data_IF_599218467823
#
_entry.id   IF_599218467823
#
_cell.length_a   1.000
_cell.length_b   1.000
_cell.length_c   1.000
_cell.angle_alpha   90.00
_cell.angle_beta   90.00
_cell.angle_gamma   90.00
#
_symmetry.space_group_name_H-M   'P 1'
#
loop_
_entity.id
_entity.type
_entity.pdbx_description
1 polymer ?
#
# COMPACT_ATOMS: atom_id res chain seq x y z
N UNK A 1 21.65 38.63 -19.48
CA UNK A 1 23.28 38.53 -18.41
C UNK A 1 22.82 38.95 -16.96
N UNK A 2 23.42 37.83 -15.77
CA UNK A 2 22.81 37.26 -14.46
C UNK A 2 24.18 37.90 -14.13
N UNK A 3 25.05 39.14 -13.67
CA UNK A 3 26.25 39.97 -12.55
C UNK A 3 25.60 39.33 -11.58
N UNK A 4 26.43 38.29 -10.85
CA UNK A 4 25.90 38.00 -9.26
C UNK A 4 27.57 38.83 -8.75
N UNK A 5 27.50 39.68 -7.76
CA UNK A 5 28.40 40.23 -6.82
C UNK A 5 29.00 39.25 -5.89
N UNK A 6 30.16 39.82 -5.05
CA UNK A 6 30.67 38.53 -3.80
C UNK A 6 29.25 38.40 -3.06
N UNK A 7 28.97 37.13 -2.46
CA UNK A 7 27.88 36.84 -1.64
C UNK A 7 26.87 36.43 -2.46
N UNK A 8 26.65 36.71 -3.53
CA UNK A 8 25.27 36.51 -4.26
C UNK A 8 24.42 35.26 -4.05
N UNK A 9 23.36 34.62 -3.32
CA UNK A 9 22.94 33.46 -4.21
C UNK A 9 21.57 33.48 -4.74
N UNK A 10 21.42 32.23 -5.46
CA UNK A 10 20.47 31.88 -6.36
C UNK A 10 20.11 30.89 -5.53
N UNK A 11 18.22 31.29 -5.22
CA UNK A 11 17.34 29.68 -5.02
C UNK A 11 17.05 29.50 -5.82
N UNK A 12 16.91 28.25 -6.47
CA UNK A 12 16.03 27.39 -7.25
C UNK A 12 15.38 26.45 -6.55
N UNK A 13 13.77 26.43 -6.80
CA UNK A 13 12.52 25.63 -6.41
C UNK A 13 12.77 24.76 -7.10
N UNK A 14 12.61 23.13 -7.08
CA UNK A 14 12.46 22.07 -7.69
C UNK A 14 11.62 21.03 -6.98
N UNK A 15 10.69 20.81 -7.44
CA UNK A 15 9.53 19.55 -7.78
C UNK A 15 9.69 18.64 -8.42
N UNK A 16 10.44 17.73 -8.06
CA UNK A 16 11.18 16.55 -8.19
C UNK A 16 9.79 15.42 -7.79
N UNK A 17 9.68 14.02 -8.86
CA UNK A 17 9.25 13.12 -8.69
C UNK A 17 10.15 11.94 -8.17
N UNK A 18 10.52 10.99 -7.42
CA UNK A 18 10.90 10.03 -7.57
C UNK A 18 10.73 8.96 -8.21
N UNK A 19 11.17 8.03 -9.38
CA UNK A 19 11.11 7.15 -10.28
C UNK A 19 11.07 5.75 -9.71
N UNK A 20 12.44 5.91 -8.91
CA UNK A 20 13.32 4.76 -8.47
C UNK A 20 14.02 5.29 -6.97
N UNK A 21 14.12 3.56 -6.27
CA UNK A 21 14.91 3.91 -5.08
C UNK A 21 16.44 4.22 -5.21
N UNK A 22 17.44 5.40 -3.98
CA UNK A 22 18.14 5.05 -3.73
C UNK A 22 18.86 6.71 -3.74
N UNK A 23 19.49 7.46 -4.22
CA UNK A 23 20.34 8.73 -3.53
C UNK A 23 19.58 9.26 -5.11
N UNK A 24 18.30 10.68 -4.68
CA UNK A 24 18.45 11.38 -5.22
C UNK A 24 19.22 12.45 -5.40
N UNK A 25 19.95 13.02 -6.35
CA UNK A 25 21.19 13.91 -6.76
C UNK A 25 20.81 15.11 -7.64
N UNK A 26 20.84 16.15 -7.27
CA UNK A 26 20.86 17.07 -8.40
C UNK A 26 22.50 17.72 -8.93
N UNK A 27 22.96 17.69 -9.88
CA UNK A 27 24.03 18.16 -10.44
C UNK A 27 23.86 19.70 -10.86
N UNK A 28 24.49 20.73 -10.51
CA UNK A 28 24.81 21.99 -10.83
C UNK A 28 26.21 22.19 -11.94
N UNK A 29 25.33 22.83 -13.15
CA UNK A 29 27.10 22.34 -14.18
C UNK A 29 26.95 23.68 -14.33
N UNK A 30 28.28 23.96 -14.85
CA UNK A 30 28.96 25.21 -15.48
C UNK A 30 28.66 25.46 -16.74
N UNK A 31 27.49 26.21 -17.44
CA UNK A 31 27.47 26.70 -19.15
C UNK A 31 28.10 27.98 -18.94
N UNK A 32 29.30 27.92 -19.66
CA UNK A 32 29.68 29.54 -19.62
C UNK A 32 30.18 30.72 -19.04
N UNK A 33 30.15 30.12 -17.53
CA UNK A 33 30.37 30.81 -16.43
C UNK A 33 31.53 30.01 -15.35
N UNK A 34 31.89 30.99 -14.22
CA UNK A 34 32.90 30.74 -13.46
C UNK A 34 32.20 30.12 -12.05
N UNK A 35 31.43 28.61 -12.64
CA UNK A 35 31.32 28.31 -11.57
C UNK A 35 31.41 26.78 -11.45
N UNK A 36 31.99 26.17 -10.27
CA UNK A 36 32.24 25.05 -9.90
C UNK A 36 31.07 23.79 -10.41
N UNK A 37 31.13 22.82 -10.87
CA UNK A 37 30.61 21.88 -10.98
C UNK A 37 30.14 20.89 -9.85
N UNK A 38 28.77 21.01 -9.41
CA UNK A 38 28.67 20.13 -7.77
C UNK A 38 27.54 19.03 -8.09
N UNK A 39 28.04 17.52 -7.83
CA UNK A 39 26.63 17.26 -7.41
C UNK A 39 26.08 17.25 -6.08
N UNK A 40 25.18 17.67 -5.44
CA UNK A 40 24.15 17.52 -4.42
C UNK A 40 22.98 16.78 -4.22
N UNK A 41 23.83 15.55 -2.98
CA UNK A 41 22.65 14.80 -3.08
C UNK A 41 21.33 15.34 -2.36
N UNK A 42 20.06 15.01 -2.66
CA UNK A 42 18.98 16.10 -1.69
C UNK A 42 17.83 15.21 -1.11
N UNK A 43 18.22 14.08 -1.38
CA UNK A 43 17.40 12.96 -1.12
C UNK A 43 17.90 11.75 -0.87
N UNK A 44 17.43 10.34 -0.14
CA UNK A 44 17.16 9.37 -0.05
C UNK A 44 15.84 8.75 -0.46
N UNK A 45 15.31 8.06 -1.60
CA UNK A 45 14.26 7.67 -2.06
C UNK A 45 14.42 6.16 -1.08
N UNK A 46 13.58 5.88 -0.47
CA UNK A 46 13.30 4.72 0.32
C UNK A 46 11.49 3.86 -0.49
N UNK A 47 12.20 2.41 -0.91
CA UNK A 47 11.28 2.01 -1.19
C UNK A 47 9.68 1.98 0.10
N UNK A 48 9.11 1.86 -0.44
CA UNK A 48 7.53 2.36 0.32
C UNK A 48 7.26 -0.06 0.15
N UNK A 49 6.98 -0.07 1.72
CA UNK A 49 6.36 -2.31 1.65
C UNK A 49 5.37 -1.84 2.58
N UNK A 50 4.65 -2.99 2.41
CA UNK A 50 3.48 -3.16 3.66
C UNK A 50 3.37 -4.39 4.17
N UNK A 51 3.28 -4.07 5.39
CA UNK A 51 3.20 -5.55 6.17
C UNK A 51 1.79 -6.05 6.25
N UNK A 52 1.59 -7.02 6.24
CA UNK A 52 0.33 -7.76 6.46
C UNK A 52 0.18 -8.16 8.41
N UNK A 53 -0.49 -8.35 8.84
CA UNK A 53 -0.87 -9.02 10.15
C UNK A 53 -2.69 -9.73 10.22
N UNK A 54 -2.62 -11.00 10.96
CA UNK A 54 -3.77 -11.20 11.45
C UNK A 54 -3.62 -11.21 13.25
N UNK A 55 -4.30 -11.20 13.96
CA UNK A 55 -3.98 -11.35 15.15
C UNK A 55 -4.69 -12.40 15.77
N UNK A 56 -5.88 -13.02 15.21
CA UNK A 56 -6.55 -14.31 15.73
C UNK A 56 -6.79 -15.76 14.62
N UNK A 57 -6.33 -16.73 15.61
CA UNK A 57 -6.46 -18.37 14.68
C UNK A 57 -7.59 -18.43 15.40
N UNK A 58 -8.65 -18.70 14.37
CA UNK A 58 -9.56 -19.63 14.64
C UNK A 58 -10.11 -20.62 13.83
N UNK A 59 -10.79 -21.64 14.15
CA UNK A 59 -11.50 -22.63 12.88
C UNK A 59 -12.73 -22.24 12.32
N UNK A 60 -12.62 -22.56 11.04
CA UNK A 60 -13.70 -22.36 10.36
C UNK A 60 -14.45 -23.20 9.89
N UNK A 61 -15.58 -23.01 9.83
CA UNK A 61 -16.63 -24.14 9.87
C UNK A 61 -17.61 -24.43 8.41
N UNK A 62 -18.47 -25.05 8.03
CA UNK A 62 -18.99 -24.86 7.26
C UNK A 62 -20.35 -23.77 7.02
N UNK A 63 -20.54 -23.15 7.89
CA UNK A 63 -21.24 -22.24 8.46
C UNK A 63 -20.66 -20.62 8.26
N UNK A 64 -18.96 -20.86 7.90
CA UNK A 64 -18.67 -19.56 8.12
C UNK A 64 -18.43 -18.99 9.49
N UNK A 65 -17.33 -18.49 9.41
CA UNK A 65 -16.61 -17.78 11.17
C UNK A 65 -16.26 -16.44 10.36
N UNK A 66 -16.60 -15.29 11.21
CA UNK A 66 -15.67 -14.35 10.86
C UNK A 66 -14.61 -14.12 11.23
N UNK A 67 -13.53 -13.51 10.17
CA UNK A 67 -11.87 -13.80 10.78
C UNK A 67 -11.83 -11.91 10.77
N UNK A 68 -11.29 -11.39 12.26
CA UNK A 68 -11.23 -10.45 12.53
C UNK A 68 -9.99 -10.01 12.76
N UNK A 69 -9.41 -8.47 12.77
CA UNK A 69 -8.21 -8.30 13.09
C UNK A 69 -7.31 -8.34 12.22
N UNK A 70 -7.30 -8.73 10.42
CA UNK A 70 -6.37 -8.10 9.26
C UNK A 70 -6.73 -6.58 9.07
N UNK A 71 -5.18 -6.47 9.22
CA UNK A 71 -4.59 -5.16 8.85
C UNK A 71 -3.34 -5.11 8.24
N UNK A 72 -3.02 -4.11 6.92
CA UNK A 72 -2.38 -4.09 6.19
C UNK A 72 -1.70 -2.01 6.83
N UNK A 73 -0.44 -2.31 6.78
CA UNK A 73 0.12 -1.25 7.40
C UNK A 73 1.23 -0.96 5.86
N UNK A 74 1.28 0.48 5.75
CA UNK A 74 2.36 1.07 4.65
C UNK A 74 3.42 1.08 5.87
N UNK A 75 4.85 0.80 5.70
CA UNK A 75 6.28 1.55 5.99
C UNK A 75 6.50 2.67 6.23
N UNK A 76 5.52 2.93 4.86
CA UNK A 76 6.32 4.48 4.47
C UNK A 76 4.83 5.12 4.02
N UNK A 77 4.66 6.51 3.72
CA UNK A 77 3.64 7.17 3.53
C UNK A 77 3.74 6.96 1.73
N UNK A 78 2.11 6.61 1.24
CA UNK A 78 2.46 6.57 -0.34
C UNK A 78 2.79 4.90 -0.69
N UNK A 79 2.77 4.30 0.40
CA UNK A 79 3.32 3.03 -0.65
C UNK A 79 1.97 2.46 -0.90
N UNK A 80 0.70 2.56 -0.20
CA UNK A 80 -0.59 2.08 -1.52
C UNK A 80 -0.87 2.59 -2.01
N UNK A 81 -1.04 2.74 -3.44
CA UNK A 81 -1.33 3.37 -4.64
C UNK A 81 -3.11 3.11 -5.05
N UNK A 82 -3.19 4.05 -6.39
CA UNK A 82 -4.40 3.51 -6.88
C UNK A 82 -4.30 2.30 -7.57
N UNK A 83 -5.09 1.76 -7.52
CA UNK A 83 -5.51 0.54 -7.74
C UNK A 83 -6.64 -0.96 -7.05
N UNK A 84 -6.11 -2.01 -7.67
CA UNK A 84 -6.67 -2.74 -6.92
C UNK A 84 -6.02 -3.48 -5.48
N UNK A 85 -6.24 -3.52 -4.26
CA UNK A 85 -5.61 -4.36 -3.52
C UNK A 85 -6.97 -5.55 -3.25
N UNK A 86 -6.07 -6.68 -3.39
CA UNK A 86 -7.03 -8.15 -2.75
C UNK A 86 -6.56 -8.71 -1.60
N UNK A 87 -7.47 -9.49 -1.12
CA UNK A 87 -7.74 -10.86 -0.05
C UNK A 87 -7.71 -12.18 -1.04
N UNK A 88 -6.75 -12.65 -0.85
CA UNK A 88 -7.13 -14.14 -1.15
C UNK A 88 -6.92 -15.14 -0.63
N UNK A 89 -7.83 -16.05 -0.22
CA UNK A 89 -8.09 -17.48 0.31
C UNK A 89 -6.75 -18.18 -0.39
N UNK A 90 -6.85 -19.44 0.69
CA UNK A 90 -6.01 -20.60 0.07
C UNK A 90 -7.47 -21.12 -0.69
N UNK A 91 -7.07 -22.25 -1.68
CA UNK A 91 -7.78 -23.18 -2.24
C UNK A 91 -8.75 -23.78 -1.41
N UNK A 92 -10.19 -24.10 -1.93
CA UNK A 92 -10.95 -24.43 -0.59
C UNK A 92 -11.79 -23.71 0.25
N UNK A 93 -11.42 -22.67 0.88
CA UNK A 93 -12.06 -21.49 1.25
C UNK A 93 -12.49 -20.58 0.22
N UNK A 94 -13.98 -19.68 0.91
CA UNK A 94 -14.57 -18.91 0.02
C UNK A 94 -14.94 -18.08 1.34
N UNK A 95 -15.34 -16.57 0.47
CA UNK A 95 -15.35 -15.34 1.65
C UNK A 95 -16.90 -15.69 1.34
N UNK A 96 -18.06 -15.13 2.37
CA UNK A 96 -19.56 -15.19 2.75
C UNK A 96 -19.87 -14.17 1.42
N UNK A 97 -20.51 -14.50 0.21
CA UNK A 97 -21.19 -13.56 -0.38
C UNK A 97 -22.29 -12.64 0.20
N UNK A 98 -22.92 -13.16 1.24
CA UNK A 98 -23.88 -12.49 2.39
C UNK A 98 -23.54 -11.47 2.63
N UNK A 99 -21.77 -11.58 3.54
CA UNK A 99 -21.68 -10.41 3.93
C UNK A 99 -20.51 -9.44 3.46
N UNK A 100 -21.13 -8.42 3.47
CA UNK A 100 -20.05 -7.16 2.79
C UNK A 100 -18.56 -6.81 3.95
N UNK A 101 -18.05 -6.91 3.14
CA UNK A 101 -16.42 -6.81 4.27
C UNK A 101 -16.72 -5.13 4.54
N UNK A 102 -16.31 -5.10 5.51
CA UNK A 102 -15.83 -3.46 5.86
C UNK A 102 -14.46 -2.93 5.87
N UNK A 103 -14.21 -1.56 6.11
CA UNK A 103 -13.19 -1.52 5.27
C UNK A 103 -12.69 0.15 6.70
N UNK A 104 -11.91 0.48 7.55
CA UNK A 104 -11.46 1.38 7.87
C UNK A 104 -9.77 2.08 7.70
N UNK A 105 -9.43 3.38 7.44
CA UNK A 105 -8.03 3.40 6.86
C UNK A 105 -7.68 4.62 8.45
N UNK A 106 -6.57 4.53 8.75
CA UNK A 106 -6.13 5.03 9.80
C UNK A 106 -4.96 5.51 9.40
N UNK A 107 -4.16 7.39 9.83
CA UNK A 107 -5.72 8.12 10.48
C UNK A 107 -6.37 8.28 9.91
N UNK A 108 -7.60 8.50 10.01
CA UNK A 108 -9.19 8.79 9.56
C UNK A 108 -9.19 10.33 9.06
N UNK A 109 -8.30 11.39 9.79
CA UNK A 109 -8.01 12.88 9.21
C UNK A 109 -7.41 13.50 9.46
N UNK A 110 -6.99 14.30 8.33
CA UNK A 110 -5.51 14.54 8.35
C UNK A 110 -5.31 15.05 6.74
N UNK A 111 -4.01 15.29 6.08
CA UNK A 111 -3.83 15.31 4.84
C UNK A 111 -3.67 13.48 4.52
N UNK A 112 -4.69 13.11 4.71
CA UNK A 112 -4.47 12.31 3.97
C UNK A 112 -5.76 11.34 3.45
N UNK A 113 -5.33 11.79 1.68
CA UNK A 113 -6.46 11.59 0.83
C UNK A 113 -6.70 9.91 0.47
N UNK A 114 -5.74 8.61 1.53
CA UNK A 114 -6.01 7.61 1.26
C UNK A 114 -7.68 6.80 1.24
N UNK A 115 -8.45 6.38 0.48
CA UNK A 115 -9.41 6.08 0.34
C UNK A 115 -9.70 4.17 0.05
N UNK A 116 -9.95 3.52 0.79
CA UNK A 116 -9.86 2.00 0.72
C UNK A 116 -11.34 1.53 0.77
N UNK A 117 -11.95 1.31 -0.43
CA UNK A 117 -13.55 0.66 -0.19
C UNK A 117 -13.70 -0.78 -0.95
N UNK A 118 -14.47 -1.40 -0.17
CA UNK A 118 -14.91 -2.86 -0.64
C UNK A 118 -14.83 -2.76 -2.31
N UNK A 119 -15.31 -3.61 -3.38
CA UNK A 119 -15.51 -3.44 -4.56
C UNK A 119 -16.25 -4.65 -4.77
N UNK A 120 -15.72 -5.76 -4.83
CA UNK A 120 -16.53 -7.44 -5.15
C UNK A 120 -15.91 -8.40 -4.57
N UNK A 121 -16.18 -9.60 -4.28
CA UNK A 121 -15.90 -10.82 -4.29
C UNK A 121 -15.41 -11.41 -5.82
N UNK A 122 -14.61 -12.06 -6.17
CA UNK A 122 -14.47 -12.66 -7.34
C UNK A 122 -13.39 -14.15 -7.54
N UNK A 123 -13.42 -14.44 -8.58
CA UNK A 123 -12.52 -15.85 -8.53
C UNK A 123 -13.53 -16.76 -7.57
N UNK A 124 -14.64 -17.38 -7.87
CA UNK A 124 -15.63 -18.21 -6.80
C UNK A 124 -15.58 -17.35 -5.74
N UNK A 125 -15.63 -16.62 -5.18
CA UNK A 125 -15.33 -15.65 -3.54
C UNK A 125 -14.09 -16.77 -2.71
N UNK A 126 -12.65 -16.48 -4.09
CA UNK A 126 -11.94 -17.09 -2.90
C UNK A 126 -10.74 -15.66 -3.20
N UNK A 127 -11.30 -14.71 -3.78
CA UNK A 127 -11.24 -13.10 -3.57
C UNK A 127 -11.83 -12.08 -2.95
N UNK A 128 -11.41 -11.41 -2.24
CA UNK A 128 -12.15 -10.02 -2.15
C UNK A 128 -11.09 -8.74 -2.67
N UNK A 129 -11.90 -8.25 -3.48
CA UNK A 129 -11.13 -6.81 -3.88
C UNK A 129 -11.81 -5.79 -3.57
N UNK A 130 -10.51 -4.66 -3.17
CA UNK A 130 -11.29 -3.53 -2.95
C UNK A 130 -10.24 -2.53 -3.63
N UNK A 131 -10.96 -1.43 -3.45
CA UNK A 131 -10.52 -0.27 -4.44
C UNK A 131 -9.68 0.73 -3.38
N UNK A 132 -8.55 0.88 -3.80
CA UNK A 132 -7.39 1.56 -3.70
C UNK A 132 -7.66 3.36 -4.39
N UNK A 133 -7.90 4.23 -3.75
CA UNK A 133 -7.45 5.81 -4.44
C UNK A 133 -7.00 6.18 -3.92
N UNK A 134 -6.78 7.53 -4.35
CA UNK A 134 -5.80 8.86 -3.35
C UNK A 134 -4.23 8.10 -3.17
N UNK A 135 -3.78 8.56 -1.99
CA UNK A 135 -2.45 8.46 -1.44
C UNK A 135 -2.51 9.18 -0.14
N UNK A 136 -1.38 8.35 0.71
CA UNK A 136 -1.28 8.68 1.87
C UNK A 136 -0.22 9.42 1.99
N UNK A 137 -0.10 10.35 3.19
CA UNK A 137 0.77 11.69 3.29
C UNK A 137 1.52 11.44 4.93
N UNK A 138 1.08 10.26 5.11
CA UNK A 138 1.47 9.97 6.74
C UNK A 138 1.24 8.74 6.31
N UNK A 139 1.89 7.31 6.77
CA UNK A 139 2.11 5.52 7.17
C UNK A 139 0.83 5.38 7.40
N UNK A 140 -0.25 4.58 7.00
CA UNK A 140 -1.58 4.35 7.15
C UNK A 140 -1.66 2.91 7.18
N UNK A 141 -2.38 2.72 8.15
CA UNK A 141 -3.18 1.08 8.44
C UNK A 141 -5.05 0.72 7.87
N UNK A 142 -4.53 0.21 7.05
CA UNK A 142 -6.01 -0.18 6.63
C UNK A 142 -6.32 -1.29 7.40
N UNK A 143 -7.58 -1.50 8.32
CA UNK A 143 -7.94 -2.35 8.76
C UNK A 143 -9.64 -2.66 8.08
N UNK A 144 -9.43 -4.53 7.80
CA UNK A 144 -10.82 -5.14 7.23
C UNK A 144 -11.29 -5.84 8.81
N UNK A 145 -12.82 -5.55 8.53
CA UNK A 145 -13.54 -5.88 9.55
C UNK A 145 -14.79 -6.96 8.46
N UNK A 146 -15.87 -7.75 9.31
CA UNK A 146 -16.87 -7.80 8.78
C UNK A 146 -16.51 -9.23 7.43
N UNK A 147 -15.31 -9.58 7.30
CA UNK A 147 -14.76 -10.83 6.41
C UNK A 147 -15.07 -12.20 7.13
N UNK A 148 -15.86 -12.81 6.41
CA UNK A 148 -16.45 -14.29 6.99
C UNK A 148 -16.11 -15.26 5.62
N UNK A 149 -15.55 -16.28 6.51
CA UNK A 149 -14.67 -17.23 5.57
C UNK A 149 -15.60 -18.65 5.90
N UNK A 150 -15.74 -19.51 4.81
CA UNK A 150 -16.41 -20.71 5.39
C UNK A 150 -15.26 -21.82 4.41
N UNK A 151 -15.55 -23.27 4.38
CA UNK A 151 -14.63 -24.05 3.62
C UNK A 151 -16.04 -24.60 2.26
N UNK A 152 -15.33 -24.82 1.56
CA UNK A 152 -15.82 -25.22 -0.03
C UNK A 152 -16.12 -26.99 0.53
N UNK A 153 -17.23 -27.11 0.91
CA UNK A 153 -17.62 -28.98 0.62
C UNK A 153 -16.91 -30.09 -0.33
N UNK A 154 -17.07 -29.27 -1.50
CA UNK A 154 -16.28 -29.67 -2.97
C UNK A 154 -15.15 -30.05 -2.68
N UNK A 155 -14.27 -29.38 -2.15
CA UNK A 155 -12.96 -29.25 -2.11
C UNK A 155 -12.46 -30.07 -0.28
N UNK A 156 -12.09 -31.22 -0.41
CA UNK A 156 -12.89 -32.36 0.93
C UNK A 156 -11.24 -31.89 1.59
N UNK A 157 -10.55 -30.76 1.75
CA UNK A 157 -9.46 -30.49 2.05
C UNK A 157 -9.55 -30.23 4.13
N UNK A 158 -10.82 -31.35 4.67
CA UNK A 158 -10.59 -30.44 6.05
C UNK A 158 -9.94 -30.87 6.28
N UNK A 159 -9.08 -29.80 7.12
CA UNK A 159 -7.78 -29.84 8.18
C UNK A 159 -6.57 -28.96 7.87
N UNK A 160 -6.65 -28.29 6.63
CA UNK A 160 -6.03 -27.41 5.81
C UNK A 160 -5.55 -25.98 6.81
N UNK A 161 -4.83 -25.46 7.08
CA UNK A 161 -4.99 -24.36 7.19
C UNK A 161 -5.27 -23.08 6.17
N UNK A 162 -6.00 -22.23 6.35
CA UNK A 162 -6.71 -21.38 5.84
C UNK A 162 -5.43 -20.32 5.74
N UNK A 163 -5.03 -19.66 4.79
CA UNK A 163 -4.13 -18.49 4.67
C UNK A 163 -4.81 -17.16 3.79
N UNK A 164 -4.89 -15.90 4.11
CA UNK A 164 -4.78 -14.97 3.28
C UNK A 164 -3.53 -14.35 2.95
N UNK A 165 -3.26 -14.12 1.47
CA UNK A 165 -2.64 -13.44 0.68
C UNK A 165 -2.68 -12.01 0.05
N UNK A 166 -2.42 -11.16 0.79
CA UNK A 166 -2.71 -9.82 0.62
C UNK A 166 -1.73 -9.27 -1.08
N UNK A 167 -2.12 -8.72 -1.85
CA UNK A 167 -1.60 -8.41 -3.32
C UNK A 167 -2.31 -7.45 -3.68
N UNK A 168 -1.48 -6.52 -4.76
CA UNK A 168 -2.01 -5.46 -5.53
C UNK A 168 -1.63 -3.87 -5.09
N UNK A 169 -2.25 -2.79 -5.46
CA UNK A 169 -2.52 -1.69 -5.07
C UNK A 169 -0.65 -1.18 -3.97
N UNK A 170 0.22 -1.65 -4.58
CA UNK A 170 1.64 -1.36 -4.18
C UNK A 170 2.12 -2.43 -3.16
N UNK A 171 1.02 -3.31 -2.68
CA UNK A 171 1.65 -4.12 -1.56
C UNK A 171 3.05 -4.92 -1.85
N UNK A 172 3.21 -5.46 -3.16
CA UNK A 172 4.23 -6.24 -3.11
C UNK A 172 5.66 -5.38 -4.03
N UNK A 173 5.64 -4.22 -3.72
CA UNK A 173 7.09 -3.62 -4.15
C UNK A 173 8.50 -4.01 -3.73
N UNK A 174 8.74 -5.25 -4.51
CA UNK A 174 10.30 -5.57 -4.08
C UNK A 174 11.53 -5.05 -4.70
#
# INVERSE_FOLDING_TARGET
EFYAGEGSSVVINLNCKAKQEGDATVTVEAVDAVVSSQTLKIANVVGGSTTSTISDKTSITETGVEINNIVVNETTAGTLENGTLKLRLTNGFQFRSDKKPSVVVFPTKGNNDLEVTFDKFDNDYQDALFKVSGSSSTASTVSFGNLWVLYDEKDTNVGNECSITVSGAGTNRE
#
